data_IF_595032156818
#
_entry.id   IF_595032156818
#
_cell.length_a   1.000
_cell.length_b   1.000
_cell.length_c   1.000
_cell.angle_alpha   90.00
_cell.angle_beta   90.00
_cell.angle_gamma   90.00
#
_symmetry.space_group_name_H-M   'P 1'
#
loop_
_entity.id
_entity.type
_entity.pdbx_description
1 polymer ?
#
# COMPACT_ATOMS: atom_id res chain seq x y z
N UNK A 1 17.49 -5.32 -18.64
CA UNK A 1 16.42 -5.07 -18.12
C UNK A 1 16.93 -5.64 -16.32
N UNK A 2 17.17 -4.91 -15.27
CA UNK A 2 17.95 -5.64 -14.43
C UNK A 2 16.65 -6.03 -13.21
N UNK A 3 16.12 -6.99 -13.25
CA UNK A 3 14.98 -6.89 -12.28
C UNK A 3 15.67 -6.52 -11.00
N UNK A 4 15.23 -6.02 -10.18
CA UNK A 4 15.51 -5.60 -8.45
C UNK A 4 15.36 -6.60 -7.69
N UNK A 5 15.82 -7.63 -6.96
CA UNK A 5 14.86 -8.46 -6.49
C UNK A 5 14.25 -7.97 -5.34
N UNK A 6 14.10 -7.16 -4.98
CA UNK A 6 13.41 -6.40 -3.65
C UNK A 6 12.11 -5.81 -4.34
N UNK A 7 11.75 -5.86 -5.62
CA UNK A 7 10.65 -5.42 -6.21
C UNK A 7 9.84 -6.51 -5.52
N UNK A 8 8.75 -5.87 -5.15
CA UNK A 8 7.50 -6.76 -4.88
C UNK A 8 6.73 -7.79 -6.21
N UNK A 9 6.99 -8.92 -6.15
CA UNK A 9 6.22 -9.68 -7.09
C UNK A 9 4.29 -9.69 -7.69
N UNK A 10 3.56 -8.91 -6.96
CA UNK A 10 2.46 -8.85 -7.14
C UNK A 10 2.15 -7.74 -7.13
N UNK A 11 2.90 -6.56 -7.00
CA UNK A 11 2.57 -5.33 -6.85
C UNK A 11 1.17 -4.19 -7.45
N UNK A 12 1.12 -4.82 -8.55
CA UNK A 12 -0.45 -4.35 -9.03
C UNK A 12 -1.64 -4.52 -8.33
N UNK A 13 -1.64 -6.17 -7.29
CA UNK A 13 -2.28 -6.80 -6.78
C UNK A 13 -2.31 -5.68 -5.78
N UNK A 14 -1.24 -5.43 -4.87
CA UNK A 14 -0.60 -4.88 -3.61
C UNK A 14 -1.10 -3.24 -3.84
N UNK A 15 -1.05 -2.21 -5.01
CA UNK A 15 -1.69 -1.23 -5.52
C UNK A 15 -3.10 -1.38 -5.22
N UNK A 16 -4.18 -2.15 -6.15
CA UNK A 16 -5.31 -2.76 -5.54
C UNK A 16 -5.69 -2.26 -4.75
N UNK A 17 -5.45 -3.20 -3.63
CA UNK A 17 -5.52 -3.46 -1.94
C UNK A 17 -5.25 -2.20 -1.21
N UNK A 18 -4.32 -1.52 -1.68
CA UNK A 18 -3.82 -0.05 -0.78
C UNK A 18 -4.99 1.17 -1.03
N UNK A 19 -5.20 0.85 -2.68
CA UNK A 19 -6.64 1.97 -2.81
C UNK A 19 -7.60 1.56 -2.41
N UNK A 20 -8.14 0.21 -2.39
CA UNK A 20 -9.33 0.20 -1.84
C UNK A 20 -9.58 0.19 -0.18
N UNK A 21 -8.59 -0.72 0.39
CA UNK A 21 -8.39 0.36 1.76
C UNK A 21 -8.51 1.44 2.34
N UNK A 22 -7.51 2.71 1.48
CA UNK A 22 -7.50 3.54 1.82
C UNK A 22 -9.03 4.31 1.70
N UNK A 23 -9.82 3.43 0.58
CA UNK A 23 -10.94 3.96 0.06
C UNK A 23 -12.05 3.85 1.31
N UNK A 24 -12.19 2.78 1.93
CA UNK A 24 -12.99 1.98 2.80
C UNK A 24 -12.56 2.50 4.02
N UNK A 25 -11.31 2.46 4.57
CA UNK A 25 -11.17 3.28 5.52
C UNK A 25 -11.21 5.42 5.65
N UNK A 26 -11.84 5.65 4.52
CA UNK A 26 -11.89 7.33 3.91
C UNK A 26 -10.45 7.94 4.38
N UNK A 27 -9.46 7.12 4.48
CA UNK A 27 -7.61 7.73 4.58
C UNK A 27 -7.37 8.74 3.41
N UNK A 28 -7.29 9.64 3.17
CA UNK A 28 -6.48 10.42 2.30
C UNK A 28 -5.17 10.09 2.13
N UNK A 29 -4.61 10.15 1.03
CA UNK A 29 -2.75 9.84 0.70
C UNK A 29 -2.17 11.22 1.48
N UNK A 30 -2.28 12.00 1.46
CA UNK A 30 -1.77 12.72 2.50
C UNK A 30 -1.54 12.33 4.18
N UNK A 31 -2.66 11.74 4.60
CA UNK A 31 -2.39 10.95 5.77
C UNK A 31 -1.57 9.61 6.13
N UNK A 32 -1.59 9.04 4.99
CA UNK A 32 -1.09 7.70 4.63
C UNK A 32 0.43 8.49 4.29
N UNK A 33 0.72 9.15 3.83
CA UNK A 33 2.34 10.32 3.45
C UNK A 33 2.97 10.72 5.22
N UNK A 34 2.13 11.25 5.53
CA UNK A 34 2.53 12.25 6.97
C UNK A 34 3.12 10.91 7.65
N UNK A 35 2.31 9.73 8.02
CA UNK A 35 2.40 8.34 9.24
C UNK A 35 2.94 7.58 8.38
N UNK A 36 3.32 7.31 7.31
CA UNK A 36 4.57 6.36 6.46
C UNK A 36 6.03 7.12 6.18
N UNK A 37 5.94 8.73 6.20
CA UNK A 37 7.32 9.10 6.55
C UNK A 37 7.83 9.39 4.66
N UNK A 38 6.47 8.82 3.71
CA UNK A 38 7.15 8.86 2.00
C UNK A 38 6.15 10.27 2.27
N UNK A 39 6.68 10.40 0.60
CA UNK A 39 6.15 11.98 0.32
C UNK A 39 4.82 11.55 -0.36
N UNK A 40 4.08 12.68 -0.18
CA UNK A 40 2.65 12.72 -1.09
C UNK A 40 2.92 11.96 -2.41
N UNK A 41 3.67 12.76 -3.02
CA UNK A 41 3.94 12.42 -4.48
C UNK A 41 4.57 11.04 -5.26
N UNK A 42 5.19 10.37 -3.65
CA UNK A 42 5.53 8.99 -3.78
C UNK A 42 4.72 7.60 -3.70
N UNK A 43 3.25 8.61 -2.79
CA UNK A 43 2.07 7.49 -2.50
C UNK A 43 1.31 7.44 -4.12
N UNK A 44 1.44 8.77 -4.24
CA UNK A 44 0.51 8.65 -5.50
C UNK A 44 1.26 8.11 -7.30
N UNK A 45 2.91 8.01 -7.15
CA UNK A 45 3.10 7.58 -8.15
C UNK A 45 3.01 5.91 -7.59
N UNK A 46 3.06 5.75 -6.57
CA UNK A 46 2.61 4.13 -6.02
C UNK A 46 1.26 3.67 -6.58
N UNK A 47 0.48 4.21 -6.20
CA UNK A 47 -1.00 3.96 -6.75
C UNK A 47 -1.21 4.22 -7.81
N UNK A 48 -0.80 5.25 -8.58
CA UNK A 48 -0.95 5.23 -10.39
C UNK A 48 -0.37 4.63 -10.80
N UNK A 49 0.67 3.28 -10.46
CA UNK A 49 1.81 2.63 -11.18
C UNK A 49 2.71 3.11 -11.73
N UNK A 50 3.01 4.20 -11.64
CA UNK A 50 4.40 4.87 -12.01
C UNK A 50 5.73 4.91 -11.40
N UNK A 51 5.69 3.84 -10.54
CA UNK A 51 6.92 3.28 -9.67
C UNK A 51 6.94 1.87 -9.32
N UNK A 52 8.31 1.23 -9.51
CA UNK A 52 8.46 0.19 -8.90
C UNK A 52 8.19 0.20 -7.21
N UNK A 53 7.79 -1.06 -6.97
CA UNK A 53 7.25 -0.84 -5.70
C UNK A 53 7.94 -2.11 -4.77
N UNK A 54 8.75 -1.76 -4.09
CA UNK A 54 9.76 -2.42 -3.36
C UNK A 54 9.03 -2.87 -2.06
N UNK A 55 9.06 -4.50 -1.69
CA UNK A 55 8.78 -4.89 -0.76
C UNK A 55 8.82 -4.39 0.47
N UNK A 56 10.00 -3.70 1.13
CA UNK A 56 10.07 -2.74 2.38
C UNK A 56 9.11 -2.00 2.55
N UNK A 57 9.25 -0.99 0.89
CA UNK A 57 8.15 -0.18 0.79
C UNK A 57 6.62 -0.49 1.33
N UNK A 58 6.37 -1.86 0.10
CA UNK A 58 5.08 -2.25 0.66
C UNK A 58 4.50 -2.75 2.30
N UNK A 59 5.39 -3.59 2.76
CA UNK A 59 5.65 -3.62 4.29
C UNK A 59 5.67 -2.59 5.11
N UNK A 60 5.73 -1.20 5.00
CA UNK A 60 5.35 0.12 5.69
C UNK A 60 4.23 0.53 5.44
N UNK A 61 4.07 0.63 3.87
CA UNK A 61 2.71 1.41 4.03
C UNK A 61 1.03 0.31 4.60
N UNK A 62 1.54 -1.12 4.01
CA UNK A 62 0.29 -1.81 4.93
C UNK A 62 0.92 -1.72 6.47
N UNK A 63 1.87 -1.75 7.44
CA UNK A 63 1.84 -1.43 8.56
C UNK A 63 0.92 -0.02 8.89
N UNK A 64 1.52 0.48 7.72
CA UNK A 64 0.85 2.62 8.38
C UNK A 64 -0.64 2.07 7.96
N UNK A 65 -1.21 1.83 7.12
CA UNK A 65 -2.36 1.25 6.66
C UNK A 65 -3.55 1.30 7.89
N UNK A 66 -2.97 -0.15 8.24
CA UNK A 66 -3.52 -0.98 9.69
C UNK A 66 -3.30 -0.13 10.77
N UNK A 67 -2.36 0.60 11.37
CA UNK A 67 -1.90 1.55 12.22
C UNK A 67 -3.33 2.23 12.29
N UNK A 68 -3.68 3.32 10.69
CA UNK A 68 -4.32 3.68 10.70
C UNK A 68 -6.34 3.66 10.94
N UNK A 69 -6.30 2.30 10.20
CA UNK A 69 -7.42 1.49 10.34
C UNK A 69 -7.47 1.35 11.82
N UNK A 70 -7.12 0.99 12.25
CA UNK A 70 -7.46 0.50 13.86
C UNK A 70 -7.77 1.67 14.86
N UNK A 71 -6.92 2.94 14.68
CA UNK A 71 -6.95 4.44 15.24
C UNK A 71 -8.56 4.88 14.69
N UNK A 72 -8.52 4.89 13.47
CA UNK A 72 -10.32 5.17 13.59
C UNK A 72 -11.53 3.90 13.44
N UNK A 73 -11.42 2.83 14.08
CA UNK A 73 -12.17 1.69 14.48
C UNK A 73 -12.98 1.04 12.98
N UNK A 74 -11.91 0.97 11.95
CA UNK A 74 -12.38 0.42 10.50
C UNK A 74 -11.50 -0.75 10.37
N UNK A 75 -12.25 -1.79 10.20
CA UNK A 75 -11.57 -2.84 9.58
C UNK A 75 -11.03 -3.17 7.95
N UNK A 76 -9.92 -3.38 7.35
CA UNK A 76 -9.55 -3.38 6.57
C UNK A 76 -9.48 -4.57 5.52
N UNK A 77 -10.05 -5.06 4.54
CA UNK A 77 -10.26 -6.38 3.61
C UNK A 77 -8.80 -6.47 3.70
N UNK A 78 -9.06 -7.88 3.75
CA UNK A 78 -7.91 -8.86 3.97
C UNK A 78 -7.06 -8.54 2.38
N UNK A 79 -5.67 -8.69 2.67
CA UNK A 79 -5.01 -8.56 1.51
C UNK A 79 -4.60 -10.41 0.93
N UNK A 80 -5.82 -10.42 0.06
CA UNK A 80 -6.17 -11.85 -0.44
C UNK A 80 -4.82 -12.39 -0.92
N UNK A 81 -4.19 -13.13 -0.30
CA UNK A 81 -3.16 -13.93 -0.85
C UNK A 81 -3.80 -14.92 -2.02
N UNK A 82 -4.01 -15.11 -3.12
CA UNK A 82 -3.99 -15.97 -3.95
C UNK A 82 -3.40 -16.95 -4.39
N UNK A 83 -3.06 -17.92 -3.20
CA UNK A 83 -2.62 -19.24 -4.04
C UNK A 83 -3.56 -20.42 -4.23
N UNK A 84 -4.02 -19.96 -5.63
CA UNK A 84 -5.24 -21.48 -5.81
C UNK A 84 -4.67 -22.55 -4.83
N UNK A 85 -5.71 -23.29 -4.18
CA UNK A 85 -5.60 -24.45 -3.63
C UNK A 85 -5.10 -25.98 -4.84
#
# INVERSE_FOLDING_TARGET
MTENPNTLPDAARFRAWLADSMRAAGLPASRLSLRSGLSVNTVGRILNAESDLTLGTAAKLERTLRALAAEADVELPALVSGVPS
#
